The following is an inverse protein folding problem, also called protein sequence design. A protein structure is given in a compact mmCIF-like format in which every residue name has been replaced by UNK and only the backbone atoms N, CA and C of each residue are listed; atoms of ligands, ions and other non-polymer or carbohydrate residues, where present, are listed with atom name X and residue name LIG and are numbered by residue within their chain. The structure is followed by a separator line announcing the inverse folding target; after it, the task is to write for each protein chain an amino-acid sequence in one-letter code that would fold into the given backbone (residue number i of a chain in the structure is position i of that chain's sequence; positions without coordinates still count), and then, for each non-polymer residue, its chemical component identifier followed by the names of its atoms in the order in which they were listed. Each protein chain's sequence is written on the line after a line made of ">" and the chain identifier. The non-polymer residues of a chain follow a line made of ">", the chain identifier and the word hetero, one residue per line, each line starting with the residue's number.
data_IF_108059649792
#
_entry.id   IF_108059649792
#
_cell.length_a   1.000
_cell.length_b   1.000
_cell.length_c   1.000
_cell.angle_alpha   90.00
_cell.angle_beta   90.00
_cell.angle_gamma   90.00
#
_symmetry.space_group_name_H-M   'P 1'
#
loop_
_entity.id
_entity.type
_entity.pdbx_description
1 polymer ?
#
# COMPACT_ATOMS: atom_id res chain seq x y z
N UNK A 1 -14.06 -9.07 41.18
CA UNK A 1 -13.63 -8.21 40.13
C UNK A 1 -11.89 -7.98 40.11
N UNK A 2 -11.33 -8.41 40.72
CA UNK A 2 -9.28 -8.58 40.65
C UNK A 2 -9.02 -9.24 39.93
N UNK A 3 -9.77 -10.55 39.52
CA UNK A 3 -9.04 -11.46 38.69
C UNK A 3 -9.66 -11.50 36.88
N UNK A 4 -10.71 -11.04 36.95
CA UNK A 4 -11.24 -10.67 35.18
C UNK A 4 -10.44 -9.75 34.99
N UNK A 5 -10.30 -8.99 35.51
CA UNK A 5 -9.54 -7.47 34.64
C UNK A 5 -8.02 -8.11 34.30
N UNK A 6 -7.57 -8.65 35.12
CA UNK A 6 -6.08 -9.11 34.88
C UNK A 6 -5.52 -10.08 33.47
N UNK A 7 -6.32 -10.18 32.98
CA UNK A 7 -6.48 -11.42 31.80
C UNK A 7 -7.21 -10.55 30.41
N UNK A 8 -8.48 -10.07 30.98
CA UNK A 8 -9.17 -9.24 30.15
C UNK A 8 -8.49 -7.98 29.41
N UNK A 9 -7.80 -7.20 30.61
CA UNK A 9 -6.78 -6.02 29.87
C UNK A 9 -5.63 -6.21 28.80
N UNK A 10 -5.33 -7.31 28.58
CA UNK A 10 -4.23 -7.62 27.79
C UNK A 10 -4.79 -8.14 26.64
N UNK A 11 -6.22 -8.43 26.43
CA UNK A 11 -6.70 -8.94 25.16
C UNK A 11 -7.33 -7.58 24.78
N UNK A 12 -7.58 -6.70 25.38
CA UNK A 12 -7.82 -5.14 25.26
C UNK A 12 -7.06 -4.14 24.52
N UNK A 13 -5.42 -4.42 25.12
CA UNK A 13 -4.16 -4.05 24.59
C UNK A 13 -4.02 -4.09 23.32
N UNK A 14 -3.87 -5.63 23.34
CA UNK A 14 -3.86 -6.57 21.96
C UNK A 14 -4.51 -5.72 20.61
N UNK A 15 -6.25 -6.11 20.83
CA UNK A 15 -7.26 -5.21 19.96
C UNK A 15 -6.99 -3.64 19.71
N UNK A 16 -6.13 -2.96 21.08
CA UNK A 16 -5.54 -1.81 20.62
C UNK A 16 -4.48 -0.98 19.99
N UNK A 17 -3.71 -2.23 19.89
CA UNK A 17 -2.61 -2.14 19.39
C UNK A 17 -2.65 -2.72 17.83
N UNK A 18 -3.10 -3.57 17.46
CA UNK A 18 -4.01 -4.25 16.21
C UNK A 18 -4.44 -3.41 15.36
N UNK A 19 -5.89 -2.06 16.06
CA UNK A 19 -6.84 -1.07 15.62
C UNK A 19 -5.44 0.41 15.05
N UNK A 20 -4.42 0.58 16.49
CA UNK A 20 -3.66 1.44 16.38
C UNK A 20 -2.50 0.94 14.98
N UNK A 21 -1.95 -0.16 14.41
CA UNK A 21 -1.72 -0.36 13.63
C UNK A 21 -2.48 -0.26 11.99
N UNK A 22 -3.91 -1.32 12.18
CA UNK A 22 -4.61 -0.33 10.80
C UNK A 22 -4.67 0.21 10.68
N UNK A 23 -5.28 1.38 11.38
CA UNK A 23 -5.07 2.94 11.21
C UNK A 23 -3.91 3.94 10.96
N UNK A 24 -2.41 3.39 11.17
CA UNK A 24 -0.81 3.91 10.44
C UNK A 24 -1.64 3.45 9.24
N UNK A 25 -1.60 1.90 8.98
CA UNK A 25 -1.47 1.19 7.38
C UNK A 25 -2.95 1.71 6.98
N UNK A 26 -3.84 2.10 6.75
CA UNK A 26 -4.72 2.71 6.09
C UNK A 26 -4.80 4.13 5.73
N UNK A 27 -3.52 4.51 6.08
CA UNK A 27 -2.71 6.37 5.40
C UNK A 27 -2.86 6.02 3.96
N UNK A 28 -3.51 5.42 3.28
CA UNK A 28 -3.39 5.58 1.52
C UNK A 28 -3.41 6.82 1.37
N UNK A 29 -2.18 7.48 0.75
CA UNK A 29 -2.05 8.25 0.36
C UNK A 29 -3.25 8.61 -0.84
N UNK A 30 -4.56 8.51 -1.32
CA UNK A 30 -5.08 8.87 -2.04
C UNK A 30 -4.28 9.68 -3.54
N UNK A 31 -3.59 8.57 -4.45
CA UNK A 31 -2.99 9.18 -5.83
C UNK A 31 -4.05 10.90 -6.30
N UNK A 32 -3.15 11.55 -6.86
CA UNK A 32 -3.87 12.57 -7.15
C UNK A 32 -4.35 12.37 -8.92
N UNK A 33 -5.61 12.14 -9.16
CA UNK A 33 -6.02 11.81 -10.52
C UNK A 33 -5.93 12.87 -11.35
N UNK A 34 -5.42 12.74 -12.79
CA UNK A 34 -4.79 13.82 -13.26
C UNK A 34 -5.97 13.15 -14.57
N UNK A 35 -6.85 14.54 -15.18
CA UNK A 35 -6.78 14.50 -16.74
C UNK A 35 -5.88 14.02 -17.79
N UNK A 36 -6.23 13.39 -18.73
CA UNK A 36 -5.11 13.15 -19.49
C UNK A 36 -4.55 15.09 -20.35
N UNK A 37 -5.52 15.93 -20.47
CA UNK A 37 -4.92 17.43 -20.90
C UNK A 37 -4.38 18.30 -19.45
N UNK A 38 -4.71 17.62 -18.24
CA UNK A 38 -3.90 18.24 -16.97
C UNK A 38 -2.27 17.63 -17.07
N UNK A 39 -2.54 16.03 -17.19
CA UNK A 39 -1.08 15.03 -17.77
C UNK A 39 -0.31 16.16 -18.94
N UNK A 40 -0.83 15.98 -20.05
CA UNK A 40 0.18 17.06 -20.49
C UNK A 40 0.28 17.93 -20.80
N UNK A 41 -0.38 19.07 -19.56
CA UNK A 41 -0.14 20.40 -19.38
C UNK A 41 1.19 20.37 -18.59
N UNK A 42 1.10 19.54 -17.49
CA UNK A 42 2.32 19.30 -16.30
C UNK A 42 3.49 18.42 -16.76
N UNK A 43 3.15 17.67 -18.27
CA UNK A 43 4.32 17.18 -18.46
C UNK A 43 5.08 18.46 -19.54
N UNK A 44 4.56 19.41 -20.50
CA UNK A 44 5.12 20.49 -20.86
C UNK A 44 5.63 21.58 -20.08
N UNK A 45 5.27 21.77 -19.07
CA UNK A 45 5.32 22.60 -18.15
C UNK A 45 6.69 22.30 -17.46
N UNK A 46 7.63 21.11 -17.59
CA UNK A 46 8.66 20.28 -16.88
C UNK A 46 8.45 20.34 -15.70
N UNK A 47 7.12 19.97 -15.39
CA UNK A 47 6.74 20.01 -13.27
C UNK A 47 6.80 18.49 -13.16
N UNK A 48 7.30 17.29 -14.39
CA UNK A 48 7.30 16.03 -13.57
C UNK A 48 8.59 15.82 -13.37
N UNK A 49 8.68 15.33 -12.22
CA UNK A 49 10.76 14.49 -12.14
C UNK A 49 10.52 13.09 -12.24
N UNK A 50 9.41 11.88 -12.21
CA UNK A 50 9.19 11.03 -12.77
C UNK A 50 8.46 10.38 -13.53
N UNK A 51 8.65 9.37 -14.41
CA UNK A 51 7.56 8.84 -14.91
C UNK A 51 7.39 7.01 -14.99
N UNK A 52 6.57 6.55 -14.64
CA UNK A 52 6.78 4.97 -14.71
C UNK A 52 5.12 4.87 -15.65
N UNK A 53 5.29 3.78 -16.15
CA UNK A 53 4.04 3.90 -17.96
C UNK A 53 3.99 2.22 -17.76
N UNK A 54 2.20 2.22 -16.89
CA UNK A 54 1.49 0.49 -17.08
C UNK A 54 1.13 0.64 -18.28
N UNK A 55 1.07 -0.49 -19.17
CA UNK A 55 0.44 -0.85 -19.94
C UNK A 55 -0.97 -1.75 -19.79
N UNK A 56 -2.19 -1.11 -19.37
CA UNK A 56 -3.45 -1.75 -19.25
C UNK A 56 -4.50 -1.68 -20.53
N UNK A 57 -4.40 -2.79 -21.10
CA UNK A 57 -5.29 -3.14 -22.12
C UNK A 57 -5.29 -1.98 -23.41
N UNK A 58 -6.42 -1.20 -23.33
CA UNK A 58 -6.27 -0.21 -24.29
C UNK A 58 -5.63 1.16 -23.84
N UNK A 59 -5.06 1.64 -22.37
CA UNK A 59 -4.64 2.14 -22.19
C UNK A 59 -3.63 2.42 -21.42
N UNK A 60 -2.51 3.71 -21.13
CA UNK A 60 -1.64 3.59 -20.46
C UNK A 60 -1.80 4.30 -19.18
N UNK A 61 -1.74 3.22 -18.14
CA UNK A 61 -1.76 3.66 -16.54
C UNK A 61 -0.63 4.63 -16.38
N UNK A 62 -0.28 5.50 -15.94
CA UNK A 62 0.75 6.74 -15.74
C UNK A 62 0.84 7.05 -14.81
N UNK A 63 2.15 6.88 -13.81
CA UNK A 63 2.09 6.99 -12.22
C UNK A 63 3.61 8.35 -12.73
N UNK A 64 3.48 9.41 -11.63
CA UNK A 64 4.35 9.98 -11.79
C UNK A 64 4.56 10.87 -10.58
N UNK A 65 5.46 11.51 -10.40
CA UNK A 65 6.00 12.64 -9.46
C UNK A 65 6.24 13.91 -10.24
N UNK A 66 5.72 15.23 -9.45
CA UNK A 66 5.52 16.05 -9.45
C UNK A 66 6.88 16.98 -8.75
N UNK A 67 7.30 18.13 -9.49
CA UNK A 67 8.08 18.59 -8.42
C UNK A 67 7.76 19.11 -7.18
N UNK A 68 8.54 18.64 -5.99
CA UNK A 68 7.95 18.85 -4.47
C UNK A 68 7.02 18.05 -4.11
N UNK A 69 6.94 16.75 -4.62
CA UNK A 69 6.25 15.55 -4.45
C UNK A 69 7.00 14.68 -3.10
N UNK A 70 6.96 14.40 -1.86
CA UNK A 70 6.97 13.48 -0.82
C UNK A 70 7.41 12.23 -1.59
N UNK A 71 8.42 11.52 -1.38
CA UNK A 71 8.83 9.78 -2.22
C UNK A 71 7.18 8.60 -1.96
N UNK A 72 6.47 8.97 -1.25
CA UNK A 72 5.05 8.29 -1.00
C UNK A 72 3.76 8.96 -1.86
N UNK A 73 4.02 10.15 -2.58
CA UNK A 73 3.43 10.60 -3.28
C UNK A 73 3.63 10.84 -4.48
N UNK A 74 2.33 10.57 -5.16
CA UNK A 74 2.25 10.29 -6.61
C UNK A 74 0.81 10.74 -6.90
N UNK A 75 1.15 10.98 -9.07
CA UNK A 75 -0.45 11.11 -9.69
C UNK A 75 -0.46 9.59 -10.40
N UNK A 76 -1.86 9.70 -10.82
CA UNK A 76 -2.19 8.88 -11.96
C UNK A 76 -2.81 9.73 -12.56
N UNK A 77 -2.46 8.91 -14.15
CA UNK A 77 -3.03 9.85 -15.66
C UNK A 77 -3.31 8.97 -16.68
N UNK A 78 -4.28 9.13 -16.98
CA UNK A 78 -5.08 7.58 -18.29
C UNK A 78 -4.81 8.01 -19.46
N UNK A 79 -4.00 7.30 -20.31
CA UNK A 79 -3.77 7.75 -21.67
C UNK A 79 -4.06 6.89 -22.87
N UNK A 80 -4.52 6.94 -23.93
CA UNK A 80 -5.18 6.04 -25.05
C UNK A 80 -3.89 5.43 -25.23
N UNK A 81 -3.57 4.42 -25.60
CA UNK A 81 -2.74 3.75 -25.84
C UNK A 81 -2.65 4.25 -27.36
N UNK A 82 -1.98 4.62 -27.92
CA UNK A 82 -1.63 5.06 -29.18
C UNK A 82 0.33 5.88 -29.31
N UNK A 83 0.32 5.65 -30.66
CA UNK A 83 1.78 5.81 -31.15
C UNK A 83 1.99 7.12 -30.48
N UNK A 84 1.00 8.09 -31.15
CA UNK A 84 0.92 9.61 -30.51
C UNK A 84 1.34 10.03 -29.20
N UNK A 85 0.65 9.31 -28.45
CA UNK A 85 1.12 9.33 -27.57
C UNK A 85 1.88 9.33 -26.61
N UNK A 86 2.59 8.52 -26.87
CA UNK A 86 4.11 7.80 -26.44
C UNK A 86 5.49 8.43 -27.03
N UNK A 87 5.19 9.18 -28.04
CA UNK A 87 6.11 9.85 -28.72
C UNK A 87 5.79 11.46 -27.88
N UNK A 88 4.68 12.11 -27.83
CA UNK A 88 4.87 13.00 -26.81
C UNK A 88 5.30 12.69 -25.79
N UNK A 89 5.20 11.67 -24.77
CA UNK A 89 5.81 11.34 -23.04
C UNK A 89 7.60 11.34 -23.67
N UNK A 90 7.91 10.49 -24.70
CA UNK A 90 9.23 10.23 -24.99
C UNK A 90 9.76 12.25 -25.29
N UNK A 91 9.11 12.47 -26.08
CA UNK A 91 10.09 13.97 -26.68
C UNK A 91 9.94 14.60 -25.34
N UNK A 92 8.63 14.50 -24.42
CA UNK A 92 8.93 16.11 -23.22
C UNK A 92 9.82 14.67 -21.90
N UNK A 93 10.21 13.71 -22.28
CA UNK A 93 10.92 12.87 -21.20
C UNK A 93 12.48 13.23 -22.07
N UNK A 94 12.82 13.53 -23.00
CA UNK A 94 13.94 13.71 -23.64
C UNK A 94 14.35 15.74 -23.35
N UNK A 95 13.50 16.36 -23.59
CA UNK A 95 13.44 17.69 -23.15
C UNK A 95 13.32 18.23 -22.16
N UNK A 96 13.09 17.92 -20.51
CA UNK A 96 13.10 17.90 -19.31
C UNK A 96 14.10 16.78 -18.61
N UNK A 97 14.69 15.71 -19.58
CA UNK A 97 15.41 15.00 -18.43
C UNK A 97 15.05 14.09 -17.49
N UNK A 98 13.20 13.66 -17.65
CA UNK A 98 12.55 13.34 -16.74
C UNK A 98 12.69 11.76 -16.72
N UNK A 99 13.68 11.06 -15.30
CA UNK A 99 13.68 9.63 -15.07
C UNK A 99 12.66 9.03 -15.72
N UNK A 100 12.51 8.00 -16.75
CA UNK A 100 10.99 7.27 -17.57
C UNK A 100 11.61 5.82 -16.85
N UNK A 101 11.19 5.23 -15.76
CA UNK A 101 11.26 3.94 -15.36
C UNK A 101 10.30 3.24 -16.36
N UNK A 102 10.90 2.09 -17.50
CA UNK A 102 10.46 1.13 -18.00
C UNK A 102 8.99 0.63 -17.60
N UNK A 103 8.81 0.08 -18.76
CA UNK A 103 7.32 -0.43 -19.15
C UNK A 103 7.21 -1.01 -18.80
N UNK A 104 6.77 -2.03 -16.88
CA UNK A 104 6.01 -2.83 -16.57
C UNK A 104 4.98 -3.48 -17.51
N UNK A 105 5.35 -4.60 -18.71
CA UNK A 105 4.58 -5.40 -19.14
C UNK A 105 4.17 -6.15 -18.23
N UNK A 106 3.12 -6.53 -16.89
CA UNK A 106 2.21 -7.64 -16.47
C UNK A 106 1.35 -6.83 -15.84
N UNK A 107 0.10 -7.68 -16.11
CA UNK A 107 -0.78 -7.28 -15.07
C UNK A 107 -0.63 -7.78 -13.64
N UNK A 108 0.38 -6.74 -12.89
CA UNK A 108 0.44 -6.54 -11.67
C UNK A 108 -1.02 -6.41 -10.91
N UNK A 109 -2.20 -6.95 -11.11
CA UNK A 109 -2.90 -7.02 -10.08
C UNK A 109 -2.09 -7.74 -9.05
N UNK A 110 -2.14 -7.24 -8.22
CA UNK A 110 -1.62 -7.62 -6.31
C UNK A 110 -2.43 -9.54 -6.47
N UNK A 111 -0.85 -9.88 -6.34
CA UNK A 111 -1.27 -11.24 -6.80
C UNK A 111 -1.94 -11.46 -5.11
N UNK A 112 -2.83 -12.35 -5.75
CA UNK A 112 -3.92 -12.75 -5.17
C UNK A 112 -3.43 -13.42 -4.13
N UNK A 113 -1.93 -14.44 -3.98
CA UNK A 113 -1.74 -15.03 -3.01
C UNK A 113 -0.60 -13.77 -2.08
N UNK A 114 -0.19 -12.69 -2.61
CA UNK A 114 0.21 -11.88 -1.68
C UNK A 114 -0.62 -10.80 -1.36
N UNK A 115 -1.67 -10.38 -1.49
CA UNK A 115 -3.31 -10.15 -0.69
C UNK A 115 -4.07 -10.88 0.11
N UNK A 116 -3.96 -12.20 -0.02
CA UNK A 116 -4.18 -13.33 1.03
C UNK A 116 -3.19 -13.49 2.27
N UNK A 117 -1.80 -13.41 1.84
CA UNK A 117 -1.20 -13.69 3.06
C UNK A 117 -0.89 -12.22 3.80
N UNK A 118 -0.87 -11.11 3.06
CA UNK A 118 -0.55 -9.90 3.81
C UNK A 118 -1.91 -9.24 4.74
N UNK A 119 -3.15 -9.81 4.13
CA UNK A 119 -3.97 -9.66 5.18
C UNK A 119 -4.71 -10.81 5.69
N UNK A 120 -4.18 -12.14 5.97
CA UNK A 120 -4.39 -13.02 7.00
C UNK A 120 -3.19 -13.01 7.64
N UNK A 121 -1.60 -13.19 7.70
CA UNK A 121 -0.93 -12.41 8.81
C UNK A 121 -1.11 -12.01 9.71
N UNK A 122 -1.99 -10.99 10.09
CA UNK A 122 -2.20 -10.16 11.07
C UNK A 122 -3.24 -11.05 12.48
N UNK A 123 -4.14 -11.30 11.58
CA UNK A 123 -4.97 -12.08 12.29
C UNK A 123 -4.70 -13.64 12.51
N UNK A 124 -3.72 -14.24 11.71
CA UNK A 124 -2.56 -15.20 12.46
C UNK A 124 -1.76 -14.88 13.15
N UNK A 125 -1.47 -13.78 13.38
CA UNK A 125 -0.45 -13.53 14.88
C UNK A 125 -1.34 -13.05 16.20
N UNK A 126 -2.78 -12.36 15.70
CA UNK A 126 -3.60 -12.16 17.08
C UNK A 126 -3.92 -13.57 17.25
N UNK A 127 -4.46 -14.40 16.34
CA UNK A 127 -4.60 -16.09 17.31
C UNK A 127 -3.44 -16.59 17.74
N UNK A 128 -2.40 -16.77 17.28
CA UNK A 128 -0.94 -17.37 17.93
C UNK A 128 -1.34 -16.62 18.73
N UNK A 129 -1.28 -14.91 19.13
CA UNK A 129 -0.87 -14.98 20.61
C UNK A 129 -1.93 -15.46 21.87
N UNK A 130 -3.41 -15.28 21.64
CA UNK A 130 -4.21 -16.01 22.33
C UNK A 130 -4.21 -17.15 22.63
N UNK A 131 -3.54 -17.85 21.69
CA UNK A 131 -3.13 -19.18 21.99
C UNK A 131 -2.22 -19.66 23.15
N UNK A 132 -0.52 -18.75 23.02
CA UNK A 132 -0.48 -18.28 23.96
C UNK A 132 -0.48 -18.08 25.18
N UNK A 133 -1.37 -17.27 25.17
CA UNK A 133 -1.72 -16.59 26.63
C UNK A 133 -2.91 -17.55 27.41
N UNK A 134 -3.89 -17.83 26.27
CA UNK A 134 -4.15 -19.43 26.74
C UNK A 134 -3.82 -20.34 27.33
N UNK A 135 -2.73 -21.10 26.79
CA UNK A 135 -1.89 -21.47 27.20
C UNK A 135 -0.70 -21.38 28.43
N UNK A 136 -0.65 -20.28 28.51
CA UNK A 136 -0.01 -20.05 29.77
C UNK A 136 -1.04 -19.99 30.86
N UNK A 137 -2.33 -19.33 30.73
CA UNK A 137 -3.17 -19.51 31.83
C UNK A 137 -3.73 -21.12 32.17
N UNK A 138 -3.39 -21.78 31.21
CA UNK A 138 -3.61 -23.17 31.15
C UNK A 138 -2.99 -23.70 32.06
N UNK A 139 -1.64 -23.45 32.17
CA UNK A 139 -0.44 -23.94 32.62
C UNK A 139 -0.39 -23.68 33.93
N UNK A 140 -0.07 -22.17 34.28
CA UNK A 140 -0.30 -21.60 35.66
C UNK A 140 -1.60 -22.53 36.18
N UNK A 141 -2.81 -22.25 35.56
CA UNK A 141 -3.55 -22.79 36.53
C UNK A 141 -3.63 -24.33 37.06
N UNK A 142 -3.08 -25.18 36.30
CA UNK A 142 -2.58 -26.94 35.96
C UNK A 142 -1.30 -26.77 37.11
N UNK A 143 -0.32 -25.72 37.26
CA UNK A 143 1.07 -25.62 38.36
C UNK A 143 0.02 -25.43 39.74
N UNK A 144 -0.30 -24.52 39.93
CA UNK A 144 -1.46 -24.25 41.21
C UNK A 144 -2.26 -24.54 41.55
N UNK A 145 -2.50 -26.02 41.14
CA UNK A 145 -3.72 -26.97 41.87
C UNK A 145 -2.91 -27.48 43.05
N UNK A 146 -3.79 -27.72 44.57
CA UNK A 146 -3.49 -28.26 45.83
C UNK A 146 -3.68 -29.56 44.89
N UNK A 147 -2.63 -30.54 45.51
CA UNK A 147 -2.57 -32.14 45.66
C UNK A 147 -3.77 -32.46 46.55
#
# INVERSE_FOLDING_TARGET
>A
MKRIFRSKILYLLIFLVTLGIVLVFNKDNEPTKLTKDEFFTTLEDGKVTFLELERQKRVYEIRGRLVGYEKDQYFIASVPNSEISLDKMNKAAEEHDIEKIEVTTEDTETSGWVTLFTSTIPFMIIFILFFVILLITVVIKRLNRPR
#
